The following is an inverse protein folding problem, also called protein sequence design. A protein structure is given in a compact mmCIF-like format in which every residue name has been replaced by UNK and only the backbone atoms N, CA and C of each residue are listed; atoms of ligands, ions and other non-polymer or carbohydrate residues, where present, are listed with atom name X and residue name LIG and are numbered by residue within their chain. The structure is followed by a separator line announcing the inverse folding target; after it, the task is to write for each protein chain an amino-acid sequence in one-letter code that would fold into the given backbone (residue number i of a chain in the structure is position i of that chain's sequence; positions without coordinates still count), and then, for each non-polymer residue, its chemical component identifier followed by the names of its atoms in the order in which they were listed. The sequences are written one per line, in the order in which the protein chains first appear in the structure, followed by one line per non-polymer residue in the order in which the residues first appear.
data_IF_963517865805
#
_entry.id   IF_963517865805
#
_cell.length_a   1.000
_cell.length_b   1.000
_cell.length_c   1.000
_cell.angle_alpha   90.00
_cell.angle_beta   90.00
_cell.angle_gamma   90.00
#
_symmetry.space_group_name_H-M   'P 1'
#
loop_
_entity.id
_entity.type
_entity.pdbx_description
1 polymer ?
#
# COMPACT_ATOMS: atom_id res chain seq x y z
N UNK A 1 1.34 -0.88 -14.55
CA UNK A 1 1.42 -1.70 -13.20
C UNK A 1 0.90 -0.72 -12.44
N UNK A 2 0.15 -1.59 -11.48
CA UNK A 2 -0.06 -1.15 -10.00
C UNK A 2 1.15 -0.84 -8.49
N UNK A 3 0.97 0.04 -8.36
CA UNK A 3 2.69 0.92 -7.14
C UNK A 3 2.05 1.10 -6.12
N UNK A 4 2.38 0.70 -4.98
CA UNK A 4 2.24 1.40 -3.37
C UNK A 4 3.36 2.32 -3.05
N UNK A 5 3.92 3.40 -3.83
CA UNK A 5 4.88 4.41 -3.41
C UNK A 5 3.97 5.36 -2.94
N UNK A 6 2.83 5.82 -2.95
CA UNK A 6 1.88 6.59 -2.48
C UNK A 6 1.65 6.12 -0.59
N UNK A 7 1.37 4.77 -0.38
CA UNK A 7 0.91 4.33 0.42
C UNK A 7 2.56 4.86 1.75
N UNK A 8 3.81 4.55 1.62
CA UNK A 8 4.93 5.13 2.26
C UNK A 8 4.48 6.90 2.36
N UNK A 9 4.31 7.32 1.77
CA UNK A 9 4.03 8.64 1.90
C UNK A 9 2.92 8.89 3.44
N UNK A 10 1.35 8.78 2.80
CA UNK A 10 0.59 8.83 3.31
C UNK A 10 0.59 8.05 4.45
N UNK A 11 1.62 6.92 4.98
CA UNK A 11 2.34 6.47 5.95
C UNK A 11 2.97 7.70 6.89
N UNK A 12 3.68 8.18 6.11
CA UNK A 12 4.58 9.51 6.72
C UNK A 12 3.61 10.37 7.63
N UNK A 13 3.03 10.98 6.74
CA UNK A 13 2.37 12.20 6.85
C UNK A 13 1.03 11.76 7.84
N UNK A 14 1.06 10.25 8.17
CA UNK A 14 -0.19 10.43 9.28
C UNK A 14 1.01 9.77 10.54
N UNK A 15 2.19 9.89 10.79
CA UNK A 15 3.18 9.23 11.16
C UNK A 15 2.77 7.84 11.80
N UNK A 16 2.62 6.94 11.23
CA UNK A 16 2.05 5.67 11.45
C UNK A 16 3.13 5.03 10.66
N UNK A 17 3.81 3.88 11.69
CA UNK A 17 5.18 3.47 11.31
C UNK A 17 4.98 1.93 10.46
N UNK A 18 5.89 1.23 10.08
CA UNK A 18 5.51 0.13 9.02
C UNK A 18 5.11 -0.95 10.56
N UNK A 19 6.47 -1.10 11.68
CA UNK A 19 5.87 -1.68 12.82
C UNK A 19 4.39 -1.10 13.32
N UNK A 20 4.22 -0.61 13.38
CA UNK A 20 2.62 -0.07 14.05
C UNK A 20 1.73 -0.99 13.50
N UNK A 21 1.99 -1.17 12.12
CA UNK A 21 1.01 -1.42 10.89
C UNK A 21 1.20 -3.72 11.44
N UNK A 22 2.41 -3.84 12.25
CA UNK A 22 2.53 -5.47 12.16
C UNK A 22 2.07 -5.55 13.42
N UNK A 23 2.32 -4.66 14.54
CA UNK A 23 1.56 -5.13 16.23
C UNK A 23 0.25 -4.44 16.05
N UNK A 24 -0.05 -3.81 15.46
CA UNK A 24 -1.44 -3.60 16.09
C UNK A 24 -2.73 -3.27 15.03
N UNK A 25 -2.00 -3.70 13.95
CA UNK A 25 -2.96 -4.27 12.65
C UNK A 25 -3.26 -5.28 12.54
N UNK A 26 -1.93 -6.30 12.47
CA UNK A 26 -1.75 -7.60 11.75
C UNK A 26 -1.58 -7.73 11.24
N UNK A 27 -0.85 -6.84 10.17
CA UNK A 27 -0.49 -7.00 8.64
C UNK A 27 0.82 -7.45 9.19
N UNK A 28 0.66 -8.29 8.53
CA UNK A 28 2.07 -9.57 7.91
C UNK A 28 3.52 -9.07 7.62
N UNK A 29 4.81 -9.62 7.81
CA UNK A 29 5.63 -8.74 7.21
C UNK A 29 5.62 -9.45 5.91
N UNK A 30 5.06 -10.65 5.67
CA UNK A 30 5.01 -11.29 3.96
C UNK A 30 4.35 -10.09 3.20
N UNK A 31 2.76 -9.16 3.69
CA UNK A 31 2.24 -8.61 3.07
C UNK A 31 2.92 -7.03 2.72
N UNK A 32 3.36 -6.78 3.84
CA UNK A 32 4.64 -5.50 3.53
C UNK A 32 5.39 -5.72 2.67
N UNK A 33 6.32 -6.96 2.68
CA UNK A 33 7.00 -7.34 1.56
C UNK A 33 6.28 -6.66 0.02
N UNK A 34 5.17 -7.71 -0.33
CA UNK A 34 4.72 -8.11 -1.17
C UNK A 34 4.49 -6.13 -1.55
N UNK A 35 4.20 -5.24 -0.73
CA UNK A 35 3.39 -4.07 -0.53
C UNK A 35 5.08 -2.90 -1.20
N UNK A 36 5.99 -3.19 -0.79
CA UNK A 36 7.30 -2.95 -1.09
C UNK A 36 7.66 -3.16 -2.71
N UNK A 37 7.36 -4.74 -2.80
CA UNK A 37 7.64 -4.87 -4.24
C UNK A 37 6.76 -4.43 -5.05
N UNK A 38 5.45 -3.73 -5.18
CA UNK A 38 4.80 -3.78 -6.02
C UNK A 38 3.78 -5.39 -6.33
N UNK A 39 4.21 -6.18 -5.70
CA UNK A 39 3.55 -7.70 -5.68
C UNK A 39 1.94 -7.44 -5.25
N UNK A 40 1.78 -8.71 -5.59
CA UNK A 40 0.18 -9.03 -5.61
C UNK A 40 -0.63 -8.84 -4.40
N UNK A 41 -1.54 -8.08 -4.32
CA UNK A 41 -2.26 -7.81 -2.92
C UNK A 41 -3.67 -7.61 -2.93
N UNK A 42 -4.64 -8.53 -2.14
CA UNK A 42 -6.08 -8.59 -2.13
C UNK A 42 -6.19 -7.00 -2.00
N UNK A 43 -7.59 -6.83 -2.56
CA UNK A 43 -8.33 -5.92 -2.51
C UNK A 43 -8.90 -5.80 -0.77
N UNK A 44 -9.27 -6.74 0.18
CA UNK A 44 -9.49 -6.77 1.74
C UNK A 44 -8.16 -5.95 1.98
N UNK A 45 -6.64 -6.44 1.80
CA UNK A 45 -5.38 -5.66 2.64
C UNK A 45 -5.75 -4.07 2.40
N UNK A 46 -5.94 -3.77 1.10
CA UNK A 46 -6.10 -2.05 0.62
C UNK A 46 -7.17 -2.13 1.45
N UNK A 47 -8.63 -2.30 1.47
CA UNK A 47 -9.33 -1.51 2.16
C UNK A 47 -8.78 -1.60 3.87
N UNK A 48 -8.34 -2.77 4.49
CA UNK A 48 -7.54 -2.41 6.11
C UNK A 48 -6.87 -1.39 5.96
N UNK A 49 -6.04 -1.38 5.26
CA UNK A 49 -4.87 -0.45 5.36
C UNK A 49 -5.44 1.25 4.98
N UNK A 50 -6.71 1.25 4.41
CA UNK A 50 -7.48 2.51 3.81
C UNK A 50 -8.17 2.80 5.34
N UNK A 51 -8.74 1.83 5.52
CA UNK A 51 -9.37 2.02 7.21
C UNK A 51 -7.92 2.10 8.28
N UNK A 52 -7.25 1.50 8.34
CA UNK A 52 -6.02 2.00 9.63
C UNK A 52 -5.66 3.40 9.70
N UNK A 53 -5.67 4.16 7.97
CA UNK A 53 -4.66 5.24 7.98
C UNK A 53 -6.04 5.87 7.66
N UNK A 54 -7.14 5.83 7.54
CA UNK A 54 -8.33 6.69 6.82
C UNK A 54 -7.87 7.66 5.75
N UNK A 55 -7.72 7.28 4.73
CA UNK A 55 -8.02 7.42 3.77
C UNK A 55 -8.28 6.95 2.02
N UNK A 56 -8.64 7.38 1.12
CA UNK A 56 -9.02 7.16 -0.10
C UNK A 56 -7.87 5.89 -0.57
N UNK A 57 -8.37 5.23 -1.46
CA UNK A 57 -7.44 4.20 -2.16
C UNK A 57 -6.26 4.62 -3.11
N UNK A 58 -6.60 5.87 -3.51
CA UNK A 58 -6.08 7.03 -4.54
C UNK A 58 -4.35 7.49 -3.47
N UNK A 59 -4.88 7.10 -2.53
CA UNK A 59 -3.34 7.32 -1.65
C UNK A 59 -2.55 6.50 -1.17
N UNK A 60 -3.20 5.66 -1.66
CA UNK A 60 -1.89 4.57 -1.13
C UNK A 60 -1.78 3.67 -2.34
N UNK A 61 -2.52 3.77 -3.56
CA UNK A 61 -1.99 2.67 -4.71
C UNK A 61 -2.07 3.47 -6.17
N UNK A 62 -1.96 3.58 -6.93
CA UNK A 62 -1.19 4.58 -8.03
C UNK A 62 -1.25 3.33 -9.35
N UNK A 63 -1.77 3.44 -10.37
CA UNK A 63 -1.63 3.07 -11.46
C UNK A 63 -0.84 3.56 -12.56
N UNK A 64 0.23 2.88 -13.21
CA UNK A 64 1.08 3.33 -13.90
C UNK A 64 1.38 3.12 -15.23
N UNK A 65 1.34 3.60 -16.30
CA UNK A 65 1.45 3.07 -16.99
C UNK A 65 2.29 1.81 -17.95
N UNK A 66 2.32 0.88 -18.40
CA UNK A 66 3.86 0.03 -19.06
C UNK A 66 4.12 0.78 -19.91
N UNK A 67 5.69 0.99 -20.24
CA UNK A 67 6.74 1.65 -21.05
C UNK A 67 6.26 0.74 -22.23
N UNK A 68 5.81 -0.25 -22.20
CA UNK A 68 5.52 -1.51 -23.46
C UNK A 68 4.24 -1.49 -24.29
N UNK A 69 3.35 -0.39 -23.82
CA UNK A 69 2.13 -0.42 -24.43
C UNK A 69 1.54 0.68 -25.13
N UNK A 70 2.94 0.66 -25.85
CA UNK A 70 2.67 1.56 -27.16
C UNK A 70 2.54 0.73 -28.13
N UNK A 71 1.35 0.91 -29.14
CA UNK A 71 0.83 -0.46 -30.39
C UNK A 71 1.89 0.55 -31.55
#
# INVERSE_FOLDING_TARGET
MIVFNRLWLTMKEKNISQYKLMKDYNISSGQLDRLRKNGNINTFTLNEICKILNCKLEDIAEYIEDETDTD
#
